data_IF_888160541434
#
_entry.id   IF_888160541434
#
_cell.length_a   1.000
_cell.length_b   1.000
_cell.length_c   1.000
_cell.angle_alpha   90.00
_cell.angle_beta   90.00
_cell.angle_gamma   90.00
#
_symmetry.space_group_name_H-M   'P 1'
#
loop_
_entity.id
_entity.type
_entity.pdbx_description
1 polymer ?
#
# COMPACT_ATOMS: atom_id res chain seq x y z
N UNK A 1 14.03 -9.61 -15.17
CA UNK A 1 12.97 -9.10 -15.28
C UNK A 1 12.51 -7.75 -14.67
N UNK A 2 12.71 -6.00 -14.88
CA UNK A 2 12.18 -5.11 -14.48
C UNK A 2 11.12 -5.15 -13.87
N UNK A 3 10.56 -4.79 -12.71
CA UNK A 3 9.06 -4.67 -12.29
C UNK A 3 9.03 -3.74 -12.27
N UNK A 4 7.13 -4.12 -12.84
CA UNK A 4 6.08 -2.43 -13.30
C UNK A 4 6.14 -1.59 -11.71
N UNK A 5 6.43 -0.43 -11.88
CA UNK A 5 6.32 0.64 -11.14
C UNK A 5 5.20 1.10 -10.82
N UNK A 6 3.97 1.11 -9.98
CA UNK A 6 2.74 1.71 -9.85
C UNK A 6 2.68 2.71 -8.89
N UNK A 7 1.94 3.63 -9.02
CA UNK A 7 1.14 4.55 -7.82
C UNK A 7 -0.19 4.17 -7.74
N UNK A 8 -0.25 4.69 -6.36
CA UNK A 8 -1.74 4.26 -5.48
C UNK A 8 -2.61 5.85 -5.68
N UNK A 9 -3.32 6.61 -6.26
CA UNK A 9 -3.81 7.71 -6.06
C UNK A 9 -5.60 7.22 -5.41
N UNK A 10 -5.64 7.25 -3.72
CA UNK A 10 -6.49 7.03 -2.86
C UNK A 10 -6.64 5.70 -2.34
N UNK A 11 -5.28 5.99 -0.85
CA UNK A 11 -5.74 4.57 -0.21
C UNK A 11 -6.43 4.32 0.77
N UNK A 12 -7.53 4.47 0.36
CA UNK A 12 -8.64 3.51 0.99
C UNK A 12 -9.10 2.29 0.70
N UNK A 13 -10.24 1.97 0.44
CA UNK A 13 -10.54 0.66 0.99
C UNK A 13 -9.73 -0.41 -0.49
N UNK A 14 -10.45 0.37 -1.73
CA UNK A 14 -9.99 -0.46 -2.93
C UNK A 14 -8.23 -0.45 -2.86
N UNK A 15 -7.87 1.08 -3.17
CA UNK A 15 -6.17 0.95 -2.97
C UNK A 15 -5.36 0.25 -2.07
N UNK A 16 -5.91 0.21 -0.56
CA UNK A 16 -5.54 -1.07 0.40
C UNK A 16 -5.41 -2.16 0.13
N UNK A 17 -6.76 -2.80 -0.55
CA UNK A 17 -6.82 -4.09 -1.26
C UNK A 17 -6.06 -4.40 -2.59
N UNK A 18 -5.79 -3.39 -3.21
CA UNK A 18 -4.92 -3.74 -4.43
C UNK A 18 -3.38 -3.41 -4.14
N UNK A 19 -2.96 -2.63 -3.06
CA UNK A 19 -1.83 -2.96 -2.38
C UNK A 19 -1.33 -4.15 -1.85
N UNK A 20 -2.58 -4.88 -1.49
CA UNK A 20 -2.56 -6.36 -0.54
C UNK A 20 -2.42 -6.97 -1.96
N UNK A 21 -3.04 -6.86 -2.85
CA UNK A 21 -2.69 -7.88 -3.54
C UNK A 21 -1.48 -8.04 -4.88
N UNK A 22 -0.85 -6.41 -4.84
CA UNK A 22 0.51 -6.43 -5.50
C UNK A 22 1.36 -6.66 -4.89
N UNK A 23 1.55 -6.61 -3.26
CA UNK A 23 2.67 -6.49 -2.79
C UNK A 23 3.19 -8.35 -2.73
N UNK A 24 2.63 -9.26 -3.03
CA UNK A 24 3.06 -10.80 -3.08
C UNK A 24 2.46 -11.26 -4.27
N UNK A 25 2.77 -10.35 -5.21
CA UNK A 25 2.62 -10.47 -6.93
C UNK A 25 4.00 -10.04 -7.91
N UNK A 26 5.20 -11.33 -7.97
CA UNK A 26 6.09 -10.72 -8.61
C UNK A 26 5.78 -10.11 -10.23
N UNK A 27 6.94 -9.18 -10.48
CA UNK A 27 6.94 -8.12 -11.34
C UNK A 27 6.39 -6.75 -11.36
N UNK A 28 5.94 -6.46 -9.96
CA UNK A 28 4.96 -5.44 -9.84
C UNK A 28 5.74 -4.86 -8.54
N UNK A 29 5.78 -3.66 -8.43
CA UNK A 29 5.98 -2.81 -7.31
C UNK A 29 5.37 -1.30 -7.13
N UNK A 30 4.41 -1.14 -5.58
CA UNK A 30 4.41 0.04 -5.52
C UNK A 30 4.86 0.70 -5.31
N UNK A 31 5.58 1.96 -5.74
CA UNK A 31 6.48 2.93 -5.84
C UNK A 31 6.32 4.04 -5.41
N UNK A 32 4.31 4.65 -5.20
CA UNK A 32 3.96 5.45 -4.52
C UNK A 32 2.51 5.49 -4.29
N UNK A 33 2.23 6.33 -3.09
CA UNK A 33 0.84 6.25 -2.50
C UNK A 33 0.80 7.45 -2.37
N UNK A 34 -0.41 8.04 -2.66
CA UNK A 34 -0.97 9.47 -2.52
C UNK A 34 -2.46 9.13 -1.43
N UNK A 35 -2.25 10.25 -0.92
CA UNK A 35 -3.60 10.14 -0.01
C UNK A 35 -3.59 11.61 0.79
N UNK A 36 -5.31 11.83 1.38
CA UNK A 36 -5.32 12.72 2.28
C UNK A 36 -4.75 12.70 3.54
N UNK A 37 -4.31 11.48 4.10
CA UNK A 37 -4.26 11.32 5.53
C UNK A 37 -2.39 11.04 6.29
N UNK A 38 -2.41 11.36 7.08
CA UNK A 38 -0.67 10.86 7.42
C UNK A 38 -0.80 9.08 7.34
N UNK A 39 0.62 9.28 6.64
CA UNK A 39 1.44 7.98 6.33
C UNK A 39 1.42 7.07 7.74
N UNK A 40 1.13 7.36 9.21
CA UNK A 40 1.40 6.43 10.21
C UNK A 40 -0.15 6.16 10.25
N UNK A 41 -1.26 6.80 9.48
CA UNK A 41 -2.42 6.48 9.61
C UNK A 41 -2.75 5.24 8.85
N UNK A 42 -2.18 5.97 7.45
CA UNK A 42 -2.12 4.86 6.41
C UNK A 42 -1.54 3.38 6.82
N UNK A 43 -0.42 3.68 7.06
CA UNK A 43 0.34 2.01 7.99
C UNK A 43 -0.95 1.76 8.86
N UNK A 44 -1.28 1.84 9.91
CA UNK A 44 -1.99 1.42 10.89
C UNK A 44 -3.65 0.98 9.73
N UNK A 45 -4.41 1.82 9.41
CA UNK A 45 -5.40 1.16 8.58
C UNK A 45 -4.69 0.26 7.21
N UNK A 46 -3.42 -0.18 6.86
CA UNK A 46 -3.17 -1.42 5.84
C UNK A 46 -2.49 -2.89 7.01
N UNK A 47 -2.33 -2.55 7.91
CA UNK A 47 -1.73 -3.55 9.12
C UNK A 47 -3.36 -4.11 9.56
N UNK A 48 -4.24 -3.06 10.20
CA UNK A 48 -5.67 -4.05 10.55
C UNK A 48 -6.49 -3.25 9.66
N UNK A 49 -7.11 -4.23 9.17
CA UNK A 49 -8.34 -4.49 8.13
C UNK A 49 -9.55 -5.44 8.75
N UNK A 50 -10.26 -4.73 9.05
CA UNK A 50 -11.94 -5.30 9.75
C UNK A 50 -11.90 -7.04 8.95
N UNK A 51 -12.24 -6.76 7.61
CA UNK A 51 -12.64 -8.04 6.61
C UNK A 51 -10.95 -8.51 5.87
N UNK A 52 -10.36 -8.66 6.12
CA UNK A 52 -8.95 -9.34 5.87
C UNK A 52 -8.13 -9.24 6.92
N UNK A 53 -8.33 -8.86 7.77
CA UNK A 53 -7.59 -9.54 9.24
C UNK A 53 -6.14 -8.00 8.97
N UNK A 54 -5.11 -9.06 9.64
CA UNK A 54 -3.64 -8.35 9.98
C UNK A 54 -2.59 -8.40 9.08
N UNK A 55 -2.05 -7.75 8.66
CA UNK A 55 -0.99 -7.83 7.48
C UNK A 55 0.26 -6.95 8.18
N UNK A 56 1.35 -8.25 8.25
CA UNK A 56 2.78 -7.08 8.33
C UNK A 56 3.57 -6.99 7.94
N UNK A 57 3.68 -5.85 6.37
CA UNK A 57 4.28 -5.51 5.54
C UNK A 57 5.05 -4.91 6.18
N UNK A 58 6.46 -5.61 5.35
CA UNK A 58 7.54 -4.61 5.89
C UNK A 58 8.02 -3.22 4.82
N UNK A 59 6.80 -2.14 5.13
CA UNK A 59 6.48 -1.10 4.66
C UNK A 59 7.06 -0.31 4.34
N UNK A 60 8.19 0.65 3.81
CA UNK A 60 8.78 1.84 4.15
C UNK A 60 7.75 2.94 3.19
N UNK A 61 7.02 3.56 4.36
CA UNK A 61 6.26 4.49 3.65
C UNK A 61 7.23 6.11 3.64
N UNK A 62 7.83 6.53 2.56
CA UNK A 62 8.45 7.23 1.96
C UNK A 62 7.27 8.68 1.61
N UNK A 63 7.11 9.94 2.10
CA UNK A 63 6.44 10.90 1.98
C UNK A 63 7.61 10.98 0.31
N UNK A 64 6.40 11.25 -0.46
CA UNK A 64 7.15 12.28 -1.22
C UNK A 64 6.21 13.73 -1.42
N UNK A 65 6.87 14.79 -1.16
CA UNK A 65 6.50 15.87 -1.09
C UNK A 65 5.10 16.18 -1.83
#
# INVERSE_FOLDING_TARGET
>A
MMAINIAINGFGRIGRLAFRQLFDTDGYRVAAINDLTSPQMLAHLLKHDTRKGVMMPRLVIVRTA
#
